data_IF_206385185778
#
_entry.id   IF_206385185778
#
_cell.length_a   1.000
_cell.length_b   1.000
_cell.length_c   1.000
_cell.angle_alpha   90.00
_cell.angle_beta   90.00
_cell.angle_gamma   90.00
#
_symmetry.space_group_name_H-M   'P 1'
#
loop_
_entity.id
_entity.type
_entity.pdbx_description
1 polymer ?
#
# COMPACT_ATOMS: atom_id res chain seq x y z
N UNK A 1 -21.67 4.33 11.48
CA UNK A 1 -20.18 4.88 11.04
C UNK A 1 -19.45 4.08 11.40
N UNK A 2 -18.22 4.35 12.98
CA UNK A 2 -17.15 3.27 13.42
C UNK A 2 -17.84 2.10 13.19
N UNK A 3 -19.11 1.28 14.33
CA UNK A 3 -19.37 0.28 14.40
C UNK A 3 -19.48 -0.36 12.46
N UNK A 4 -20.08 0.08 11.76
CA UNK A 4 -19.77 -0.10 10.20
C UNK A 4 -18.62 -0.68 9.71
N UNK A 5 -17.62 0.17 9.75
CA UNK A 5 -16.16 0.06 9.84
C UNK A 5 -15.56 -0.73 9.88
N UNK A 6 -15.86 -1.15 11.24
CA UNK A 6 -15.49 -2.50 11.83
C UNK A 6 -16.17 -3.77 11.26
N UNK A 7 -17.38 -3.88 11.34
CA UNK A 7 -18.02 -4.80 10.49
C UNK A 7 -17.65 -5.24 9.58
N UNK A 8 -17.77 -4.11 8.47
CA UNK A 8 -16.71 -4.48 7.19
C UNK A 8 -15.33 -5.20 7.00
N UNK A 9 -14.97 -4.50 8.02
CA UNK A 9 -13.82 -5.03 8.31
C UNK A 9 -13.53 -6.36 8.62
N UNK A 10 -14.20 -6.84 9.35
CA UNK A 10 -14.35 -8.28 10.44
C UNK A 10 -14.73 -9.23 9.17
N UNK A 11 -16.03 -8.59 8.27
CA UNK A 11 -16.15 -9.60 7.34
C UNK A 11 -15.64 -9.47 6.42
N UNK A 12 -14.82 -8.68 5.77
CA UNK A 12 -13.70 -9.32 4.57
C UNK A 12 -12.79 -10.09 5.11
N UNK A 13 -11.99 -9.96 6.43
CA UNK A 13 -11.29 -10.79 7.41
C UNK A 13 -11.56 -11.89 6.95
N UNK A 14 -13.07 -12.50 7.60
CA UNK A 14 -13.55 -13.86 7.71
C UNK A 14 -13.53 -14.22 6.51
N UNK A 15 -13.85 -13.14 4.96
CA UNK A 15 -14.06 -13.75 3.97
C UNK A 15 -12.63 -14.12 2.90
N UNK A 16 -11.44 -13.40 3.36
CA UNK A 16 -10.13 -13.47 3.23
C UNK A 16 -9.85 -15.32 3.91
N UNK A 17 -9.87 -15.41 5.02
CA UNK A 17 -9.61 -16.21 5.42
C UNK A 17 -10.24 -17.59 5.05
N UNK A 18 -11.61 -17.81 4.61
CA UNK A 18 -12.48 -18.54 3.79
C UNK A 18 -12.17 -18.46 2.60
N UNK A 19 -11.00 -18.04 2.13
CA UNK A 19 -10.80 -18.44 0.75
C UNK A 19 -8.81 -18.57 0.70
N UNK A 20 -9.03 -19.14 1.63
CA UNK A 20 -7.41 -19.79 1.64
C UNK A 20 -6.27 -19.64 0.52
N UNK A 21 -7.22 -20.08 -0.78
CA UNK A 21 -6.35 -20.25 -2.13
C UNK A 21 -5.99 -18.50 -2.51
N UNK A 22 -6.94 -17.81 -2.71
CA UNK A 22 -6.44 -16.62 -2.67
C UNK A 22 -5.39 -15.67 -1.44
N UNK A 23 -5.40 -16.37 -0.10
CA UNK A 23 -4.59 -16.44 0.81
C UNK A 23 -3.31 -16.80 -0.01
N UNK A 24 -3.21 -18.09 -0.25
CA UNK A 24 -1.57 -18.55 -0.89
C UNK A 24 -1.06 -17.78 -1.90
N UNK A 25 -2.24 -17.25 -3.11
CA UNK A 25 -1.43 -16.77 -3.72
C UNK A 25 -1.14 -15.22 -3.51
N UNK A 26 -1.23 -14.50 -2.59
CA UNK A 26 -1.40 -13.21 -2.10
C UNK A 26 0.06 -13.35 -1.42
N UNK A 27 0.41 -14.73 -0.72
CA UNK A 27 1.40 -14.71 -0.01
C UNK A 27 2.92 -15.10 -0.76
N UNK A 28 2.40 -15.94 -1.88
CA UNK A 28 3.33 -16.36 -2.95
C UNK A 28 3.32 -14.63 -3.68
N UNK A 29 2.94 -14.18 -4.29
CA UNK A 29 3.06 -12.95 -5.08
C UNK A 29 4.18 -12.08 -4.15
N UNK A 30 3.79 -11.84 -2.53
CA UNK A 30 4.36 -10.93 -1.93
C UNK A 30 5.49 -11.09 -1.53
N UNK A 31 5.90 -12.89 -1.10
CA UNK A 31 7.38 -13.23 -1.30
C UNK A 31 8.02 -13.09 -2.33
N UNK A 32 7.63 -13.32 -3.36
CA UNK A 32 8.22 -13.10 -4.91
C UNK A 32 8.56 -11.39 -5.20
N UNK A 33 7.81 -10.57 -4.63
CA UNK A 33 7.85 -9.34 -4.31
C UNK A 33 8.93 -8.66 -3.56
N UNK A 34 9.19 -9.67 -2.03
CA UNK A 34 10.36 -9.08 -1.42
C UNK A 34 11.32 -9.42 -1.91
N UNK A 35 11.40 -10.85 -1.93
CA UNK A 35 12.66 -11.25 -2.98
C UNK A 35 13.26 -10.79 -4.19
N UNK A 36 12.64 -10.03 -4.60
CA UNK A 36 12.76 -9.04 -6.25
C UNK A 36 13.28 -8.49 -5.60
N UNK A 37 12.74 -6.98 -4.82
CA UNK A 37 13.29 -6.04 -4.33
C UNK A 37 14.93 -6.31 -2.95
N UNK A 38 14.50 -7.48 -2.28
CA UNK A 38 15.88 -7.74 -1.70
C UNK A 38 17.33 -7.99 -2.49
N UNK A 39 16.72 -8.78 -3.94
CA UNK A 39 18.07 -9.18 -4.71
C UNK A 39 18.13 -8.07 -5.22
N UNK A 40 17.28 -6.82 -5.12
CA UNK A 40 17.91 -6.28 -6.28
C UNK A 40 18.65 -4.76 -5.67
N UNK A 41 18.39 -4.67 -4.54
CA UNK A 41 19.48 -4.00 -3.32
C UNK A 41 20.47 -4.94 -3.22
N UNK A 42 20.66 -5.88 -3.00
CA UNK A 42 21.94 -6.55 -2.62
C UNK A 42 23.24 -6.81 -3.59
N UNK A 43 21.85 -6.91 -5.16
CA UNK A 43 23.10 -7.35 -6.02
C UNK A 43 23.63 -5.84 -6.34
N UNK A 44 25.08 -6.06 -6.06
CA UNK A 44 26.12 -4.97 -6.11
C UNK A 44 27.02 -4.78 -7.82
N UNK A 45 26.91 -4.36 -8.43
CA UNK A 45 27.45 -4.27 -10.04
C UNK A 45 29.10 -4.29 -9.79
N UNK A 46 29.14 -5.62 -10.29
CA UNK A 46 30.40 -6.00 -11.46
C UNK A 46 30.57 -6.32 -12.27
N UNK A 47 29.78 -7.22 -12.94
CA UNK A 47 29.35 -8.18 -13.99
C UNK A 47 27.98 -8.27 -14.62
N UNK A 48 28.39 -8.25 -15.92
CA UNK A 48 27.23 -8.11 -17.08
C UNK A 48 25.86 -8.84 -16.63
N UNK A 49 26.14 -10.18 -16.49
CA UNK A 49 25.18 -11.21 -15.64
C UNK A 49 24.28 -9.90 -14.86
N UNK A 50 25.27 -9.35 -13.72
CA UNK A 50 24.47 -8.84 -12.58
C UNK A 50 23.73 -7.14 -12.91
N UNK A 51 24.02 -7.03 -14.20
CA UNK A 51 23.24 -5.91 -14.45
C UNK A 51 21.98 -6.06 -15.16
N UNK A 52 22.19 -7.22 -15.93
CA UNK A 52 21.05 -7.49 -16.59
C UNK A 52 19.89 -8.35 -15.88
N UNK A 53 20.14 -9.01 -14.43
CA UNK A 53 19.41 -9.56 -13.39
C UNK A 53 19.38 -7.59 -12.72
N UNK A 54 19.54 -6.83 -12.10
CA UNK A 54 19.30 -5.73 -12.45
C UNK A 54 18.29 -5.01 -12.58
N UNK A 55 18.44 -5.02 -13.84
CA UNK A 55 17.35 -4.53 -14.99
C UNK A 55 16.30 -5.35 -14.92
N UNK A 56 16.24 -6.91 -14.87
CA UNK A 56 14.62 -7.81 -14.87
C UNK A 56 14.18 -7.24 -13.62
N UNK A 57 14.46 -7.26 -12.21
CA UNK A 57 14.63 -6.84 -10.79
C UNK A 57 13.56 -5.41 -10.99
N UNK A 58 14.46 -4.44 -11.76
CA UNK A 58 13.68 -3.12 -11.74
C UNK A 58 12.06 -3.20 -12.32
N UNK A 59 11.71 -3.93 -13.27
CA UNK A 59 10.84 -4.42 -14.02
C UNK A 59 9.72 -5.36 -13.46
N UNK A 60 10.27 -6.45 -12.64
CA UNK A 60 9.55 -6.93 -12.03
C UNK A 60 9.09 -6.75 -10.43
N UNK A 61 9.43 -6.01 -10.06
CA UNK A 61 9.48 -5.75 -8.56
C UNK A 61 8.29 -4.93 -8.35
N UNK A 62 8.09 -3.60 -9.70
CA UNK A 62 7.09 -2.81 -9.83
C UNK A 62 5.55 -3.85 -10.14
N UNK A 63 6.07 -4.42 -11.10
CA UNK A 63 4.84 -5.51 -11.96
C UNK A 63 4.47 -6.24 -10.75
N UNK A 64 5.01 -6.76 -10.02
CA UNK A 64 4.75 -7.51 -8.51
C UNK A 64 3.62 -6.57 -7.76
N UNK A 65 4.05 -5.67 -7.76
CA UNK A 65 3.76 -5.34 -7.27
C UNK A 65 2.23 -4.55 -7.04
N UNK A 66 1.98 -4.36 -8.84
CA UNK A 66 0.45 -3.76 -9.41
C UNK A 66 -0.03 -5.54 -9.51
N UNK A 67 0.58 -6.56 -9.50
CA UNK A 67 0.05 -7.89 -9.39
C UNK A 67 -0.94 -7.98 -8.23
N UNK A 68 -0.16 -7.70 -6.86
CA UNK A 68 -0.61 -7.66 -5.81
C UNK A 68 -1.73 -7.01 -5.51
N UNK A 69 -1.41 -5.69 -6.32
CA UNK A 69 -2.48 -4.66 -5.87
C UNK A 69 -4.24 -5.08 -6.56
N UNK A 70 -3.55 -5.78 -8.04
CA UNK A 70 -4.79 -6.40 -8.95
C UNK A 70 -5.19 -6.90 -7.79
N UNK A 71 -4.90 -7.68 -7.73
CA UNK A 71 -5.62 -9.13 -6.51
C UNK A 71 -6.43 -8.53 -5.72
N UNK A 72 -5.73 -7.33 -5.03
CA UNK A 72 -6.11 -6.98 -3.47
C UNK A 72 -7.50 -6.35 -3.53
N UNK A 73 -7.93 -5.81 -5.39
CA UNK A 73 -8.93 -5.40 -5.28
C UNK A 73 -9.90 -6.45 -6.02
N UNK A 74 -9.05 -7.74 -6.14
CA UNK A 74 -10.54 -8.30 -7.43
C UNK A 74 -10.77 -9.40 -6.09
N UNK A 75 -10.25 -9.89 -4.94
CA UNK A 75 -10.96 -11.31 -4.20
C UNK A 75 -12.01 -11.09 -4.24
N UNK A 76 -12.53 -10.02 -3.38
CA UNK A 76 -13.72 -10.44 -3.43
C UNK A 76 -15.25 -10.49 -4.28
N UNK A 77 -14.92 -10.34 -5.53
CA UNK A 77 -15.15 -10.95 -6.75
C UNK A 77 -15.36 -12.20 -7.21
N UNK A 78 -14.03 -12.91 -6.59
CA UNK A 78 -13.96 -14.86 -7.21
C UNK A 78 -13.75 -15.23 -5.76
N UNK A 79 -14.16 -16.57 -5.88
CA UNK A 79 -13.72 -17.88 -5.21
C UNK A 79 -12.71 -18.33 -5.49
N UNK A 80 -12.38 -18.36 -7.01
CA UNK A 80 -11.53 -19.32 -7.67
C UNK A 80 -9.77 -18.56 -7.44
N UNK A 81 -9.12 -19.05 -7.40
CA UNK A 81 -7.46 -18.35 -7.13
C UNK A 81 -7.19 -18.49 -8.71
N UNK A 82 -7.28 -19.13 -9.18
CA UNK A 82 -6.76 -19.11 -11.06
C UNK A 82 -7.87 -17.80 -11.41
N UNK A 83 -8.74 -17.86 -11.37
CA UNK A 83 -9.94 -16.72 -11.82
C UNK A 83 -9.27 -15.61 -11.60
N UNK A 84 -9.10 -15.95 -10.01
CA UNK A 84 -8.05 -14.13 -9.61
C UNK A 84 -6.81 -14.15 -10.16
N UNK A 85 -6.10 -14.81 -10.78
CA UNK A 85 -4.39 -14.73 -11.30
C UNK A 85 -4.91 -13.98 -12.29
N UNK A 86 -5.75 -14.83 -13.39
CA UNK A 86 -5.71 -14.24 -14.92
C UNK A 86 -6.51 -12.91 -14.82
N UNK A 87 -7.88 -12.46 -14.14
CA UNK A 87 -7.93 -11.50 -14.04
C UNK A 87 -7.45 -10.32 -13.61
N UNK A 88 -6.11 -10.38 -12.47
CA UNK A 88 -5.15 -9.81 -12.06
C UNK A 88 -4.26 -9.66 -13.01
N UNK A 89 -3.77 -10.16 -13.68
CA UNK A 89 -2.82 -9.93 -14.93
C UNK A 89 -3.50 -9.48 -16.18
N UNK A 90 -4.37 -9.53 -16.10
CA UNK A 90 -5.14 -8.39 -17.21
C UNK A 90 -5.38 -7.39 -16.70
N UNK A 91 -5.48 -6.80 -14.73
CA UNK A 91 -5.56 -5.62 -14.87
C UNK A 91 -4.39 -4.63 -14.23
N UNK A 92 -3.68 -5.72 -14.46
CA UNK A 92 -2.42 -5.19 -13.68
C UNK A 92 -1.73 -4.06 -14.44
N UNK A 93 -1.86 -4.66 -15.86
CA UNK A 93 -1.33 -3.15 -16.33
C UNK A 93 -1.67 -2.26 -16.47
N UNK A 94 -3.56 -1.96 -16.41
CA UNK A 94 -3.94 -0.90 -16.18
C UNK A 94 -3.44 -0.14 -15.22
N UNK A 95 -3.29 -0.97 -13.83
CA UNK A 95 -3.01 -0.46 -12.72
C UNK A 95 -1.90 0.95 -12.86
N UNK A 96 -0.86 -0.09 -13.06
CA UNK A 96 0.58 0.25 -13.34
C UNK A 96 0.57 1.91 -14.44
N UNK A 97 0.10 1.70 -15.63
CA UNK A 97 -0.20 2.62 -16.81
C UNK A 97 -0.45 3.82 -15.94
N UNK A 98 -1.62 3.45 -15.46
CA UNK A 98 -2.48 4.98 -15.21
C UNK A 98 -1.73 5.50 -13.25
N UNK A 99 -1.23 4.65 -12.81
CA UNK A 99 -0.55 5.05 -11.46
C UNK A 99 1.01 5.59 -11.84
N UNK A 100 1.33 5.40 -12.74
CA UNK A 100 2.75 6.05 -13.40
C UNK A 100 2.55 7.75 -13.53
N UNK A 101 1.70 8.38 -13.73
CA UNK A 101 1.47 9.54 -14.03
C UNK A 101 0.80 10.29 -12.41
N UNK A 102 0.31 9.44 -11.87
CA UNK A 102 -0.59 9.98 -10.80
C UNK A 102 0.98 9.86 -9.79
N UNK A 103 1.87 9.06 -10.22
CA UNK A 103 3.01 9.02 -8.64
C UNK A 103 4.20 9.68 -8.97
N UNK A 104 4.24 10.21 -10.26
CA UNK A 104 4.82 11.54 -10.73
C UNK A 104 4.60 13.11 -10.07
N UNK A 105 2.98 13.20 -10.56
CA UNK A 105 2.45 14.54 -9.43
C UNK A 105 2.58 14.05 -8.11
N UNK A 106 2.91 12.59 -7.50
CA UNK A 106 2.94 12.56 -6.12
C UNK A 106 4.71 13.21 -5.88
N UNK A 107 5.59 13.08 -6.57
CA UNK A 107 6.60 12.89 -6.80
C UNK A 107 7.41 14.50 -6.66
N UNK A 108 6.28 15.31 -7.80
CA UNK A 108 6.26 16.52 -7.58
C UNK A 108 6.19 17.33 -6.98
N UNK A 109 4.92 17.03 -6.22
CA UNK A 109 4.46 17.64 -4.94
C UNK A 109 5.72 17.47 -3.77
N UNK A 110 5.91 16.03 -3.64
CA UNK A 110 7.32 15.94 -2.70
C UNK A 110 8.17 17.24 -2.52
N UNK A 111 9.02 16.94 -4.06
CA UNK A 111 10.13 17.81 -4.07
C UNK A 111 9.72 19.40 -3.89
N UNK A 112 8.18 19.80 -3.94
CA UNK A 112 8.25 21.27 -4.30
C UNK A 112 7.73 21.46 -2.74
N UNK A 113 7.67 20.71 -2.11
CA UNK A 113 6.90 20.38 -0.18
C UNK A 113 8.58 21.11 0.38
N UNK A 114 9.50 20.04 -0.26
CA UNK A 114 10.83 20.01 0.35
C UNK A 114 11.54 21.21 0.14
N UNK A 115 11.17 21.88 -0.78
CA UNK A 115 11.93 23.22 -1.71
C UNK A 115 11.11 24.44 -0.90
N UNK A 116 10.09 23.94 -0.33
CA UNK A 116 9.72 24.95 0.31
C UNK A 116 9.88 25.33 1.93
N UNK A 117 10.44 24.44 2.74
CA UNK A 117 10.73 23.84 3.56
C UNK A 117 12.29 24.20 3.63
N UNK A 118 12.92 24.02 2.98
CA UNK A 118 14.61 24.12 2.33
C UNK A 118 14.47 25.76 2.45
N UNK A 119 13.73 26.62 1.41
CA UNK A 119 13.32 28.20 1.79
C UNK A 119 13.58 28.84 2.71
N UNK A 120 11.94 27.90 3.73
CA UNK A 120 11.81 28.53 5.04
C UNK A 120 13.25 28.10 6.19
N UNK A 121 13.50 27.64 6.29
CA UNK A 121 15.13 27.57 6.78
C UNK A 121 15.95 28.68 7.02
N UNK A 122 15.91 28.78 5.49
CA UNK A 122 16.99 30.26 5.46
C UNK A 122 16.73 31.38 5.79
N UNK A 123 15.38 31.67 5.81
CA UNK A 123 14.87 33.07 6.31
C UNK A 123 14.55 33.39 7.70
N UNK A 124 14.66 32.13 8.62
CA UNK A 124 14.17 32.21 9.96
C UNK A 124 14.95 32.30 11.02
N UNK A 125 15.13 33.18 11.81
CA UNK A 125 16.38 32.61 13.05
C UNK A 125 15.70 31.11 13.78
N UNK A 126 16.97 30.47 14.19
CA UNK A 126 16.81 29.21 14.50
C UNK A 126 16.09 28.83 15.51
N UNK A 127 15.61 29.49 16.17
CA UNK A 127 14.30 29.47 17.07
C UNK A 127 13.17 29.33 17.02
N UNK A 128 12.96 30.09 15.80
CA UNK A 128 11.33 30.29 15.05
C UNK A 128 10.72 28.95 14.15
N UNK A 129 12.07 28.66 13.09
CA UNK A 129 12.22 27.64 12.55
C UNK A 129 11.80 26.20 13.02
N UNK A 130 11.22 26.11 14.16
CA UNK A 130 11.07 24.36 14.44
C UNK A 130 9.38 24.05 14.44
N UNK A 131 8.83 25.27 14.42
CA UNK A 131 7.23 25.07 14.40
C UNK A 131 6.70 24.60 12.55
N UNK A 132 7.72 26.05 11.78
CA UNK A 132 6.91 25.12 10.37
C UNK A 132 8.00 23.90 9.86
N UNK A 133 8.91 23.51 10.41
CA UNK A 133 8.80 22.10 9.92
C UNK A 133 8.26 20.71 10.58
N UNK A 134 7.99 21.00 11.80
CA UNK A 134 7.01 20.19 12.15
C UNK A 134 5.62 20.10 11.81
N UNK A 135 5.24 21.16 10.87
CA UNK A 135 3.72 21.42 10.39
C UNK A 135 4.43 20.84 9.01
N UNK A 136 5.54 21.04 7.71
CA UNK A 136 5.83 20.22 7.05
C UNK A 136 5.92 19.24 7.16
N UNK A 137 6.18 18.53 7.83
CA UNK A 137 6.82 17.08 8.83
C UNK A 137 5.07 16.65 8.56
N UNK A 138 4.19 16.99 9.42
CA UNK A 138 3.19 16.89 9.56
C UNK A 138 1.90 16.22 7.96
N UNK A 139 2.07 17.91 7.55
CA UNK A 139 1.77 17.80 6.31
C UNK A 139 2.38 16.62 5.26
N UNK A 140 3.78 16.63 5.11
CA UNK A 140 3.69 15.06 4.51
C UNK A 140 3.21 13.96 4.88
N UNK A 141 3.80 13.71 6.25
CA UNK A 141 3.16 12.64 6.78
C UNK A 141 1.52 11.92 6.46
N UNK A 142 0.71 13.25 6.41
CA UNK A 142 -0.43 12.97 6.35
C UNK A 142 -1.02 12.84 4.56
N UNK A 143 -0.50 13.74 4.19
CA UNK A 143 -0.45 13.68 2.54
C UNK A 143 0.09 12.13 1.96
N UNK A 144 1.34 11.96 2.47
CA UNK A 144 1.88 11.00 1.43
C UNK A 144 1.33 9.65 2.65
N UNK A 145 1.04 9.34 4.18
CA UNK A 145 0.68 8.20 4.26
C UNK A 145 -0.67 8.25 4.60
N UNK A 146 -1.84 9.32 4.14
CA UNK A 146 -2.94 8.94 4.39
C UNK A 146 -4.03 9.31 3.29
N UNK A 147 -3.54 10.43 2.90
CA UNK A 147 -4.76 11.24 1.41
C UNK A 147 -4.22 10.35 0.73
N UNK A 148 -2.90 10.24 -0.30
CA UNK A 148 -2.55 9.71 -1.42
C UNK A 148 -2.72 8.28 -1.49
N UNK A 149 -2.55 7.31 -0.25
CA UNK A 149 -2.71 5.82 -0.27
C UNK A 149 -4.60 5.60 -0.52
N UNK A 150 -5.05 6.59 0.41
CA UNK A 150 -6.61 6.44 -0.32
C UNK A 150 -7.08 7.34 -1.18
N UNK A 151 -6.36 7.74 -1.93
CA UNK A 151 -7.32 8.13 -3.43
C UNK A 151 -6.64 7.06 -4.54
N UNK A 152 -5.40 6.54 -4.09
CA UNK A 152 -4.73 5.55 -5.21
C UNK A 152 -5.93 4.22 -5.21
N UNK A 153 -6.19 3.98 -3.62
CA UNK A 153 -7.19 3.09 -3.86
C UNK A 153 -8.48 3.07 -4.11
N UNK A 154 -9.11 4.07 -4.10
CA UNK A 154 -10.18 4.69 -4.77
C UNK A 154 -10.03 4.30 -6.37
N UNK A 155 -9.07 5.01 -6.71
CA UNK A 155 -8.92 5.00 -8.37
C UNK A 155 -8.43 3.59 -8.84
N UNK A 156 -7.86 2.71 -8.17
CA UNK A 156 -7.35 1.44 -8.27
C UNK A 156 -8.87 0.52 -8.46
N UNK A 157 -9.67 0.64 -6.86
CA UNK A 157 -10.94 0.07 -7.09
C UNK A 157 -11.89 0.74 -8.56
N UNK A 158 -11.74 1.91 -8.90
CA UNK A 158 -12.73 2.06 -9.97
C UNK A 158 -11.72 1.78 -11.27
N UNK A 159 -10.65 1.87 -11.35
CA UNK A 159 -10.23 1.20 -12.97
C UNK A 159 -10.06 -0.19 -13.19
N UNK A 160 -10.56 -1.43 -11.82
CA UNK A 160 -10.63 -2.58 -11.97
C UNK A 160 -12.19 -2.49 -12.47
N UNK A 161 -12.83 -1.82 -12.29
CA UNK A 161 -14.09 -2.13 -12.29
C UNK A 161 -14.64 -1.42 -13.93
N UNK A 162 -14.46 -0.01 -14.18
CA UNK A 162 -14.58 1.01 -15.34
C UNK A 162 -13.37 0.91 -16.40
N UNK A 163 -13.87 1.24 -17.35
CA UNK A 163 -12.65 2.13 -18.20
C UNK A 163 -12.00 2.75 -18.07
N UNK A 164 -10.33 2.92 -18.72
CA UNK A 164 -9.86 4.37 -18.14
C UNK A 164 -10.38 5.87 -18.81
N UNK A 165 -10.81 6.02 -19.63
CA UNK A 165 -12.04 7.35 -20.00
C UNK A 165 -12.83 7.17 -19.24
N UNK A 166 -14.05 6.58 -18.54
CA UNK A 166 -14.63 6.70 -17.70
C UNK A 166 -14.61 7.39 -16.04
N UNK A 167 -13.18 6.57 -15.66
CA UNK A 167 -12.65 6.74 -14.47
C UNK A 167 -11.78 8.47 -14.94
N UNK A 168 -11.26 8.70 -16.07
CA UNK A 168 -10.60 10.20 -15.91
C UNK A 168 -12.24 11.52 -15.55
N UNK A 169 -13.32 10.82 -16.66
CA UNK A 169 -14.12 11.65 -16.42
C UNK A 169 -14.84 12.10 -14.89
N UNK A 170 -14.19 10.86 -14.39
CA UNK A 170 -15.52 10.24 -13.20
C UNK A 170 -14.38 11.01 -11.77
N UNK A 171 -13.44 11.16 -12.09
CA UNK A 171 -11.97 11.17 -11.13
C UNK A 171 -12.54 12.16 -9.90
N UNK A 172 -13.14 13.54 -10.25
CA UNK A 172 -13.44 14.53 -9.32
C UNK A 172 -14.47 13.42 -8.29
N UNK A 173 -15.33 12.85 -8.99
CA UNK A 173 -16.60 11.80 -8.08
C UNK A 173 -15.80 10.68 -6.97
N UNK A 174 -14.98 10.43 -7.78
CA UNK A 174 -14.46 9.02 -7.35
C UNK A 174 -13.18 9.79 -5.70
N UNK A 175 -12.67 10.97 -6.15
CA UNK A 175 -11.78 11.16 -5.22
C UNK A 175 -13.02 11.73 -3.91
N UNK A 176 -14.20 12.48 -4.31
CA UNK A 176 -14.41 13.00 -3.29
C UNK A 176 -15.24 11.46 -2.51
N UNK A 177 -15.34 10.32 -2.97
CA UNK A 177 -15.94 9.24 -1.95
C UNK A 177 -14.69 8.98 -1.21
N UNK A 178 -13.19 8.85 -2.11
CA UNK A 178 -12.49 8.64 -1.24
C UNK A 178 -12.48 9.16 -0.31
N UNK A 179 -12.42 10.34 0.02
CA UNK A 179 -12.30 11.14 1.38
C UNK A 179 -13.83 11.62 2.01
N UNK A 180 -15.07 10.18 1.79
CA UNK A 180 -16.22 10.45 2.74
C UNK A 180 -15.61 9.91 3.87
N UNK A 181 -16.50 10.48 4.76
CA UNK A 181 -16.06 10.26 6.46
C UNK A 181 -15.90 8.31 6.89
N UNK A 182 -17.09 7.80 5.89
CA UNK A 182 -17.11 6.40 6.08
C UNK A 182 -15.13 5.88 5.29
N UNK A 183 -15.13 6.66 4.19
CA UNK A 183 -13.68 5.97 3.58
C UNK A 183 -12.50 6.23 4.21
N UNK A 184 -12.31 7.82 5.27
CA UNK A 184 -11.21 7.69 5.62
C UNK A 184 -11.26 6.84 6.98
N UNK A 185 -12.54 6.57 8.06
CA UNK A 185 -12.90 6.02 9.18
C UNK A 185 -12.38 4.60 9.09
N UNK A 186 -12.84 3.82 7.86
CA UNK A 186 -12.30 2.34 7.16
C UNK A 186 -10.99 2.61 7.06
N UNK A 187 -10.73 3.21 6.01
CA UNK A 187 -8.54 3.34 5.99
C UNK A 187 -7.91 3.53 7.58
N UNK A 188 -8.68 4.63 8.48
CA UNK A 188 -8.21 4.86 9.50
C UNK A 188 -7.63 3.57 10.53
N UNK A 189 -8.65 2.59 10.42
CA UNK A 189 -8.39 1.52 11.44
C UNK A 189 -7.97 0.52 10.29
N UNK A 190 -7.62 0.54 9.07
CA UNK A 190 -6.95 -0.24 8.73
C UNK A 190 -5.66 0.20 8.72
N UNK A 191 -4.83 1.31 8.39
CA UNK A 191 -3.91 1.83 8.47
C UNK A 191 -2.91 1.12 9.88
N UNK A 192 -4.14 1.38 10.86
CA UNK A 192 -3.61 0.81 12.84
C UNK A 192 -3.40 -1.09 11.95
N UNK A 193 -3.66 -1.61 11.31
CA UNK A 193 -3.40 -2.78 11.28
C UNK A 193 -2.49 -3.42 9.90
N UNK A 194 -1.85 -2.25 9.15
CA UNK A 194 -1.13 -2.64 8.16
C UNK A 194 -0.25 -1.42 8.38
N UNK A 195 -0.33 -0.71 8.48
CA UNK A 195 1.05 0.29 9.10
C UNK A 195 1.29 0.59 10.34
N UNK A 196 0.45 0.99 11.64
CA UNK A 196 0.84 1.13 12.90
C UNK A 196 1.61 0.10 13.69
N UNK A 197 0.53 -1.30 13.49
CA UNK A 197 0.90 -2.59 14.32
C UNK A 197 2.13 -3.07 13.76
N UNK A 198 2.77 -3.19 12.14
CA UNK A 198 3.98 -3.44 11.85
C UNK A 198 4.89 -2.82 12.49
N UNK A 199 4.50 -1.67 12.27
CA UNK A 199 5.91 -0.35 12.87
C UNK A 199 5.53 -0.58 14.20
N UNK A 200 5.26 -0.77 15.30
CA UNK A 200 5.58 -0.84 16.40
C UNK A 200 6.11 -2.63 16.80
N UNK A 201 5.73 -3.51 15.69
CA UNK A 201 6.35 -4.67 16.08
C UNK A 201 7.59 -4.50 15.71
N UNK A 202 7.90 -4.44 14.69
CA UNK A 202 9.57 -4.25 14.31
C UNK A 202 10.42 -3.20 15.17
N UNK A 203 10.37 -1.89 15.68
CA UNK A 203 10.52 -1.48 16.59
C UNK A 203 10.65 -1.63 18.00
N UNK A 204 9.91 -2.57 18.77
CA UNK A 204 9.76 -3.02 20.13
C UNK A 204 10.86 -4.08 20.39
N UNK A 205 12.00 -3.57 20.86
CA UNK A 205 13.13 -4.23 21.19
C UNK A 205 12.82 -5.39 22.51
N UNK A 206 13.03 -6.60 22.09
CA UNK A 206 12.69 -7.82 23.17
C UNK A 206 14.35 -8.42 23.68
N UNK A 207 15.29 -8.36 24.68
CA UNK A 207 16.06 -8.15 24.85
C UNK A 207 16.10 -9.76 25.59
N UNK A 208 16.95 -10.29 25.13
CA UNK A 208 17.30 -12.05 25.22
C UNK A 208 18.48 -12.06 25.79
N UNK A 209 18.75 -12.95 26.51
CA UNK A 209 20.29 -13.55 26.65
C UNK A 209 21.24 -14.59 25.83
N UNK A 210 20.40 -14.98 24.79
CA UNK A 210 20.55 -15.86 23.71
C UNK A 210 20.61 -15.33 22.56
N UNK A 211 21.90 -15.32 21.76
CA UNK A 211 22.10 -15.07 20.54
C UNK A 211 20.58 -15.87 19.18
N UNK A 212 20.62 -17.04 20.07
CA UNK A 212 19.74 -18.16 18.66
C UNK A 212 18.08 -17.63 19.08
N UNK A 213 17.87 -16.75 20.31
CA UNK A 213 16.45 -16.97 20.60
C UNK A 213 16.36 -15.42 19.89
N UNK A 214 17.20 -14.67 20.17
CA UNK A 214 17.07 -12.93 19.54
C UNK A 214 17.07 -13.08 18.22
N UNK A 215 17.73 -13.45 17.27
CA UNK A 215 17.53 -13.98 15.79
C UNK A 215 16.29 -14.63 15.44
N UNK A 216 15.85 -15.69 16.57
CA UNK A 216 15.04 -16.81 16.34
C UNK A 216 13.64 -15.55 16.34
N UNK A 217 13.50 -14.92 17.43
CA UNK A 217 12.49 -14.03 17.57
C UNK A 217 12.42 -12.38 16.80
N UNK A 218 13.68 -12.49 16.00
CA UNK A 218 13.83 -11.19 15.10
C UNK A 218 12.93 -12.06 13.86
N UNK A 219 13.24 -12.93 12.98
CA UNK A 219 12.53 -14.01 12.17
C UNK A 219 11.32 -13.69 12.40
N UNK A 220 10.63 -13.97 13.69
CA UNK A 220 9.30 -14.74 13.97
C UNK A 220 8.28 -12.96 13.88
N UNK A 221 8.81 -11.83 14.27
CA UNK A 221 8.61 -10.61 14.47
C UNK A 221 8.30 -10.12 12.67
N UNK A 222 9.69 -10.20 12.15
CA UNK A 222 9.42 -9.85 10.88
C UNK A 222 8.35 -10.53 10.12
N UNK A 223 8.75 -12.05 9.92
CA UNK A 223 7.13 -12.31 9.44
C UNK A 223 6.22 -12.09 10.10
N UNK A 224 5.45 -11.94 11.37
CA UNK A 224 4.25 -11.35 11.65
C UNK A 224 4.08 -10.02 11.41
N UNK A 225 5.29 -8.97 11.13
CA UNK A 225 5.12 -7.63 10.64
C UNK A 225 4.68 -7.69 8.93
N UNK A 226 5.11 -8.61 8.56
CA UNK A 226 4.97 -8.89 6.98
C UNK A 226 3.42 -9.11 6.39
N UNK A 227 3.05 -10.29 7.17
CA UNK A 227 1.99 -10.53 7.14
C UNK A 227 0.64 -9.97 7.91
N UNK A 228 0.89 -8.81 8.58
CA UNK A 228 -0.08 -8.19 8.95
C UNK A 228 -0.20 -7.09 7.95
N UNK A 229 1.17 -6.43 7.18
CA UNK A 229 1.18 -5.58 6.40
C UNK A 229 0.36 -6.10 4.91
N UNK A 230 0.28 -7.25 4.86
CA UNK A 230 -0.26 -7.59 3.08
C UNK A 230 -1.39 -8.53 3.72
N UNK A 231 -2.48 -8.92 5.19
CA UNK A 231 -3.13 -9.37 5.39
C UNK A 231 -4.22 -7.81 5.54
N UNK A 232 -3.32 -7.42 6.44
CA UNK A 232 -4.31 -5.81 6.90
C UNK A 232 -4.78 -4.56 5.76
N UNK A 233 -3.69 -4.74 4.55
CA UNK A 233 -3.25 -4.30 3.33
C UNK A 233 -4.99 -4.71 2.25
N UNK A 234 -4.70 -5.85 2.02
CA UNK A 234 -5.91 -6.72 1.33
C UNK A 234 -7.22 -6.83 2.03
N UNK A 235 -7.04 -6.59 3.28
CA UNK A 235 -8.88 -7.00 4.14
C UNK A 235 -9.12 -5.10 4.17
N UNK A 236 -8.20 -3.97 4.36
CA UNK A 236 -8.55 -2.61 4.16
C UNK A 236 -9.09 -2.40 2.59
N UNK A 237 -8.45 -2.82 1.51
CA UNK A 237 -9.20 -2.54 0.11
C UNK A 237 -10.35 -3.52 -0.24
N UNK A 238 -10.69 -4.55 0.42
CA UNK A 238 -11.73 -5.40 0.84
C UNK A 238 -13.21 -4.62 1.15
N UNK A 239 -12.61 -4.22 2.62
CA UNK A 239 -13.65 -2.81 3.08
C UNK A 239 -13.97 -1.67 2.56
N UNK A 240 -12.89 -1.31 1.73
CA UNK A 240 -13.33 0.33 0.51
C UNK A 240 -14.27 -0.37 -0.18
N UNK A 241 -13.48 -1.28 -0.72
CA UNK A 241 -14.92 -1.70 -1.84
C UNK A 241 -16.00 -1.88 -1.51
N UNK A 242 -16.02 -2.22 -0.61
CA UNK A 242 -17.51 -3.39 -0.17
C UNK A 242 -18.30 -1.61 0.12
N UNK A 243 -17.67 -0.91 1.03
CA UNK A 243 -18.09 0.57 1.11
C UNK A 243 -18.79 1.50 -0.31
N UNK A 244 -17.42 1.83 -0.81
CA UNK A 244 -18.05 2.35 -2.27
C UNK A 244 -19.26 1.52 -3.00
N UNK A 245 -19.74 -0.11 -3.08
CA UNK A 245 -21.04 -0.41 -3.35
C UNK A 245 -22.06 0.10 -2.56
N UNK A 246 -22.08 0.25 -1.44
CA UNK A 246 -23.24 1.14 -0.74
C UNK A 246 -23.66 2.04 -0.83
N UNK A 247 -22.63 2.76 -1.50
CA UNK A 247 -22.79 4.14 -1.80
C UNK A 247 -23.44 4.17 -3.58
N UNK A 248 -23.66 3.12 -4.01
CA UNK A 248 -23.96 3.11 -5.44
C UNK A 248 -25.93 2.70 -5.28
N UNK A 249 -26.17 1.93 -4.50
CA UNK A 249 -27.87 1.35 -4.33
C UNK A 249 -28.11 2.30 -3.21
#
# INVERSE_FOLDING_TARGET
MMKDALRDISENLRALVRNWQAMLLFFATYIALLASIGLFVTTREATIRQVLLSFALLVAAPALFFLLQAMCVGYAETTSAVALLKRSLKGFWKLMLFSIPVMLIALAVYLLMGKMEASMAQTGDAAGAQWPRVIFSTVRLLLFGFVMPLGFVHLWIALMREDVRAVMRGIGTILRRAFAPRSVVTYAFGFVLFGLLPYVLLNTRTPVGREWLELSLLIARVGLALCLMLLGWAVTVGALQKGMRSEEA
#
